data_IF_402463177469
#
_entry.id   IF_402463177469
#
_cell.length_a   1.000
_cell.length_b   1.000
_cell.length_c   1.000
_cell.angle_alpha   90.00
_cell.angle_beta   90.00
_cell.angle_gamma   90.00
#
_symmetry.space_group_name_H-M   'P 1'
#
loop_
_entity.id
_entity.type
_entity.pdbx_description
1 polymer ?
#
# COMPACT_ATOMS: atom_id res chain seq x y z
N UNK A 1 -12.72 11.80 22.98
CA UNK A 1 -12.06 12.24 22.11
C UNK A 1 -10.42 11.54 22.22
N UNK A 2 -10.00 10.94 21.59
CA UNK A 2 -8.75 10.33 21.81
C UNK A 2 -7.11 11.21 21.94
N UNK A 3 -6.41 11.30 22.53
CA UNK A 3 -4.92 11.70 22.91
C UNK A 3 -3.93 10.90 21.65
N UNK A 4 -4.66 10.26 20.96
CA UNK A 4 -3.27 9.72 19.78
C UNK A 4 -3.00 10.82 18.70
N UNK A 5 -1.56 10.87 19.02
CA UNK A 5 -0.91 12.09 18.53
C UNK A 5 0.03 10.83 16.63
N UNK A 6 0.04 9.91 17.46
CA UNK A 6 1.04 8.76 15.97
C UNK A 6 0.36 7.57 16.17
N UNK A 7 -0.13 7.03 15.17
CA UNK A 7 -0.66 6.63 14.31
C UNK A 7 -0.15 5.98 13.30
N UNK A 8 0.73 4.35 13.21
CA UNK A 8 0.59 3.66 12.32
C UNK A 8 -0.20 2.97 11.67
N UNK A 9 -0.83 2.80 10.51
CA UNK A 9 -2.12 1.33 10.53
C UNK A 9 -1.56 0.85 9.30
N UNK A 10 -1.81 -0.55 9.36
CA UNK A 10 -1.77 -1.70 8.47
C UNK A 10 -3.27 -2.15 8.55
N UNK A 11 -3.92 -2.31 7.15
CA UNK A 11 -5.22 -2.59 6.85
C UNK A 11 -5.06 -2.87 5.14
N UNK A 12 -5.73 -4.40 5.32
CA UNK A 12 -6.51 -4.67 4.67
C UNK A 12 -7.54 -5.33 4.01
N UNK A 13 -8.59 -4.58 2.80
CA UNK A 13 -9.83 -4.85 2.83
C UNK A 13 -9.89 -5.79 1.81
N UNK A 14 -10.89 -6.86 2.39
CA UNK A 14 -11.77 -7.78 1.11
C UNK A 14 -12.74 -7.23 0.78
N UNK A 15 -13.62 -5.93 1.10
CA UNK A 15 -15.02 -6.02 0.89
C UNK A 15 -15.34 -5.47 -0.69
N UNK A 16 -14.48 -5.59 -1.41
CA UNK A 16 -14.95 -5.44 -2.93
C UNK A 16 -14.27 -3.68 -3.04
N UNK A 17 -14.41 -2.89 -2.06
CA UNK A 17 -14.00 -1.47 -2.14
C UNK A 17 -12.86 -0.64 -2.03
N UNK A 18 -12.58 0.25 -2.58
CA UNK A 18 -11.18 0.83 -2.70
C UNK A 18 -11.14 1.62 -1.23
N UNK A 19 -9.97 1.95 -0.40
CA UNK A 19 -10.21 2.73 0.48
C UNK A 19 -9.14 3.90 -0.16
N UNK A 20 -9.67 5.08 -0.25
CA UNK A 20 -9.18 6.29 -0.94
C UNK A 20 -8.99 7.17 -0.01
N UNK A 21 -7.79 8.31 -0.50
CA UNK A 21 -7.42 9.57 0.50
C UNK A 21 -9.06 9.99 1.13
N UNK A 22 -10.15 10.12 0.29
CA UNK A 22 -11.15 11.06 1.16
C UNK A 22 -12.11 10.09 2.01
N UNK A 23 -11.97 8.37 2.12
CA UNK A 23 -12.64 7.57 2.70
C UNK A 23 -11.24 7.67 4.35
N UNK A 24 -10.09 7.54 4.36
CA UNK A 24 -9.43 8.04 5.47
C UNK A 24 -9.48 9.08 5.95
N UNK A 25 -9.61 10.51 4.79
CA UNK A 25 -10.00 11.35 5.88
C UNK A 25 -11.14 11.76 6.51
N UNK A 26 -12.38 11.11 6.29
CA UNK A 26 -13.73 10.81 6.71
C UNK A 26 -13.53 10.12 7.47
N UNK A 27 -12.86 9.05 7.71
CA UNK A 27 -13.30 8.18 8.38
C UNK A 27 -12.22 7.84 9.38
N UNK A 28 -11.19 8.58 9.40
CA UNK A 28 -9.81 8.36 10.62
C UNK A 28 -9.94 9.93 10.77
N UNK A 29 -8.94 10.78 10.19
CA UNK A 29 -8.47 12.18 9.91
C UNK A 29 -9.50 13.07 10.91
N UNK A 30 -10.67 12.80 10.57
CA UNK A 30 -12.00 14.04 10.71
C UNK A 30 -12.38 13.85 12.42
N UNK A 31 -12.01 12.12 12.85
CA UNK A 31 -12.32 11.72 14.35
C UNK A 31 -10.88 11.78 14.99
N UNK A 32 -9.55 12.30 14.84
CA UNK A 32 -8.73 12.04 15.19
C UNK A 32 -7.96 13.41 15.41
N UNK A 33 -8.66 14.80 15.57
CA UNK A 33 -7.98 16.26 15.33
C UNK A 33 -6.84 16.24 15.78
N UNK A 34 -5.96 15.13 16.47
CA UNK A 34 -4.54 15.39 17.49
C UNK A 34 -4.03 14.70 16.84
N UNK A 35 -4.41 14.05 15.50
CA UNK A 35 -3.28 13.15 14.68
C UNK A 35 -2.05 13.59 14.16
N UNK A 36 -1.09 14.29 15.28
CA UNK A 36 -0.07 14.63 14.09
C UNK A 36 1.10 13.78 13.22
N UNK A 37 0.66 12.49 13.27
CA UNK A 37 1.79 11.86 12.50
C UNK A 37 0.87 10.44 12.18
N UNK A 38 0.43 10.31 11.02
CA UNK A 38 -0.18 9.32 10.29
C UNK A 38 0.74 8.59 9.17
N UNK A 39 0.72 7.54 9.53
CA UNK A 39 1.43 7.01 8.65
C UNK A 39 0.49 5.61 8.30
N UNK A 40 0.28 4.82 7.01
CA UNK A 40 -0.41 3.80 6.71
C UNK A 40 0.00 2.92 5.31
N UNK A 41 0.14 1.96 5.50
CA UNK A 41 -0.28 0.96 4.42
C UNK A 41 -0.82 -0.07 4.42
N UNK A 42 -1.97 0.30 3.23
CA UNK A 42 -3.37 -0.37 2.80
C UNK A 42 -3.19 -1.00 1.24
N UNK A 43 -3.79 -2.78 1.76
CA UNK A 43 -4.71 -2.62 0.72
C UNK A 43 -5.93 -3.09 0.25
N UNK A 44 -6.46 -2.59 -0.25
CA UNK A 44 -8.17 -3.05 -1.12
C UNK A 44 -7.65 -4.32 -2.17
N UNK A 45 -8.21 -5.21 -1.72
CA UNK A 45 -8.37 -6.31 -2.97
C UNK A 45 -10.40 -5.88 -3.18
N UNK A 46 -9.94 -6.06 -4.86
CA UNK A 46 -11.14 -5.92 -5.73
C UNK A 46 -11.59 -6.86 -6.53
N UNK A 47 -12.91 -7.31 -6.79
CA UNK A 47 -13.12 -8.40 -7.67
C UNK A 47 -12.87 -7.91 -9.00
N UNK A 48 -12.82 -7.77 -10.22
CA UNK A 48 -13.17 -7.08 -11.21
C UNK A 48 -14.59 -7.88 -12.07
N UNK A 49 -14.88 -8.96 -11.85
CA UNK A 49 -16.34 -9.17 -12.20
C UNK A 49 -17.44 -8.23 -11.07
N UNK A 50 -17.52 -7.93 -10.45
CA UNK A 50 -18.17 -6.63 -9.53
C UNK A 50 -17.94 -5.36 -9.90
N UNK A 51 -16.88 -4.94 -10.34
CA UNK A 51 -16.32 -3.29 -11.17
C UNK A 51 -16.63 -3.38 -12.73
N UNK A 52 -17.23 -2.01 -12.78
CA UNK A 52 -17.60 -1.65 -14.49
C UNK A 52 -16.07 -0.88 -14.73
N UNK A 53 -14.98 -0.84 -13.93
CA UNK A 53 -13.96 0.08 -14.27
C UNK A 53 -12.38 -0.92 -13.14
N UNK A 54 -11.70 -1.14 -13.47
CA UNK A 54 -10.61 -1.20 -12.54
C UNK A 54 -10.06 -0.19 -12.70
N UNK A 55 -9.88 0.41 -11.51
CA UNK A 55 -9.31 1.83 -11.08
C UNK A 55 -7.36 1.68 -11.50
N UNK A 56 -6.77 2.39 -12.53
CA UNK A 56 -5.41 2.57 -12.80
C UNK A 56 -4.77 3.08 -11.69
N UNK A 57 -3.39 2.74 -11.23
CA UNK A 57 -2.61 3.25 -10.84
C UNK A 57 -2.47 4.39 -10.35
N UNK A 58 -2.76 5.47 -11.72
CA UNK A 58 -3.15 6.91 -11.60
C UNK A 58 -4.78 7.06 -11.22
N UNK A 59 -5.38 6.65 -11.53
CA UNK A 59 -6.95 7.04 -10.89
C UNK A 59 -6.71 6.87 -9.05
N UNK A 60 -5.95 6.14 -8.83
CA UNK A 60 -5.69 5.74 -7.33
C UNK A 60 -4.64 6.92 -6.94
N UNK A 61 -3.93 6.95 -7.29
CA UNK A 61 -2.66 8.12 -6.77
C UNK A 61 -3.92 9.29 -7.08
N UNK A 62 -4.29 9.81 -7.75
CA UNK A 62 -5.19 11.07 -7.48
C UNK A 62 -6.43 11.27 -6.38
N UNK A 63 -6.95 10.75 -6.11
CA UNK A 63 -7.64 10.59 -4.71
C UNK A 63 -6.69 11.06 -3.45
N UNK A 64 -5.57 10.85 -3.78
CA UNK A 64 -4.67 11.12 -2.13
C UNK A 64 -3.81 12.55 -2.80
N UNK A 65 -4.35 13.38 -3.94
CA UNK A 65 -3.81 14.11 -4.05
C UNK A 65 -3.83 15.71 -3.30
N UNK A 66 -5.12 15.80 -2.27
CA UNK A 66 -5.31 16.70 -1.68
C UNK A 66 -5.42 15.99 -0.03
N UNK A 67 -4.51 14.58 0.21
CA UNK A 67 -4.07 14.42 1.79
C UNK A 67 -3.34 14.98 2.04
N UNK A 68 -3.13 15.49 3.56
CA UNK A 68 -2.24 16.28 3.98
C UNK A 68 -0.94 15.89 4.18
N UNK A 69 -0.71 14.39 3.80
CA UNK A 69 0.69 13.69 3.73
C UNK A 69 0.92 13.66 1.91
N UNK A 70 2.01 14.75 1.76
CA UNK A 70 2.27 15.04 0.17
C UNK A 70 2.78 13.54 -0.57
N UNK A 71 3.41 12.64 0.29
CA UNK A 71 4.37 11.74 -0.01
C UNK A 71 3.43 9.88 0.63
N UNK A 72 2.47 9.92 -0.56
CA UNK A 72 1.91 8.75 -0.76
C UNK A 72 2.05 7.87 -2.24
N UNK A 73 2.40 6.94 -2.01
CA UNK A 73 2.54 5.86 -3.12
C UNK A 73 1.27 5.49 -3.25
N UNK A 74 0.75 4.71 -4.28
CA UNK A 74 0.31 3.75 -4.84
C UNK A 74 0.88 2.56 -5.82
N UNK A 75 0.09 1.18 -5.80
CA UNK A 75 0.19 0.55 -6.82
C UNK A 75 -0.89 -0.43 -6.63
N UNK A 76 -0.79 -1.13 -7.92
CA UNK A 76 -2.22 -1.46 -8.21
C UNK A 76 -1.54 -3.17 -9.58
N UNK A 77 -1.96 -3.83 -8.70
CA UNK A 77 -1.45 -5.44 -9.18
C UNK A 77 -2.95 -6.14 -9.85
N UNK A 78 -2.96 -7.00 -10.73
CA UNK A 78 -4.13 -7.45 -11.59
C UNK A 78 -3.70 -9.59 -11.22
N UNK A 79 -4.30 -9.73 -10.33
CA UNK A 79 -4.15 -11.60 -9.93
C UNK A 79 -4.82 -12.24 -11.09
N UNK A 80 -4.87 -12.74 -12.11
CA UNK A 80 -5.35 -13.76 -12.90
C UNK A 80 -6.06 -14.73 -12.18
N UNK A 81 -5.19 -15.30 -11.84
CA UNK A 81 -5.69 -16.73 -10.93
C UNK A 81 -6.42 -16.52 -9.94
N UNK A 82 -6.32 -15.58 -9.29
CA UNK A 82 -7.62 -15.21 -8.15
C UNK A 82 -8.70 -14.89 -8.35
N UNK A 83 -8.63 -14.32 -9.95
CA UNK A 83 -9.23 -12.97 -10.27
C UNK A 83 -9.68 -11.88 -9.30
N UNK A 84 -8.68 -11.54 -9.16
CA UNK A 84 -8.15 -10.05 -7.95
C UNK A 84 -7.43 -9.15 -8.44
N UNK A 85 -7.78 -7.39 -7.77
CA UNK A 85 -6.86 -6.68 -7.94
C UNK A 85 -6.34 -6.23 -6.42
N UNK A 86 -5.46 -6.54 -6.58
CA UNK A 86 -5.04 -5.60 -5.01
C UNK A 86 -4.91 -3.81 -5.63
N UNK A 87 -4.81 -3.23 -4.35
CA UNK A 87 -4.43 -2.00 -4.40
C UNK A 87 -4.08 -1.43 -3.28
N UNK A 88 -2.35 -1.35 -3.83
CA UNK A 88 -1.56 -1.05 -2.45
C UNK A 88 -1.43 0.51 -2.30
N UNK A 89 -1.48 0.91 -1.35
CA UNK A 89 -1.33 2.29 -1.08
C UNK A 89 -0.90 2.91 0.30
N UNK A 90 0.49 3.45 0.31
CA UNK A 90 1.01 3.74 1.76
C UNK A 90 1.52 5.05 2.05
N UNK A 91 1.65 5.49 3.02
CA UNK A 91 3.30 6.71 3.53
C UNK A 91 3.94 6.34 2.83
N UNK A 92 4.91 7.63 2.70
CA UNK A 92 6.32 7.25 2.40
C UNK A 92 6.56 8.72 3.59
N UNK A 93 8.20 8.12 4.06
CA UNK A 93 8.94 7.27 3.99
C UNK A 93 8.41 6.14 4.83
N UNK A 94 8.17 4.61 4.32
CA UNK A 94 7.63 3.42 4.73
C UNK A 94 7.91 3.15 5.70
N UNK A 95 7.29 3.63 7.44
CA UNK A 95 8.12 3.10 8.60
C UNK A 95 7.56 2.03 9.18
N UNK A 96 6.80 0.89 8.56
CA UNK A 96 6.10 -0.53 9.08
C UNK A 96 7.86 -1.50 8.78
N UNK A 97 7.25 -2.48 9.71
CA UNK A 97 9.29 -3.16 9.93
C UNK A 97 8.42 -4.47 8.66
N UNK A 98 7.66 -4.87 8.46
CA UNK A 98 7.18 -5.43 7.01
C UNK A 98 6.38 -4.89 5.97
N UNK A 99 7.09 -5.83 4.77
CA UNK A 99 6.25 -5.21 3.53
C UNK A 99 5.76 -6.28 2.57
N UNK A 100 4.03 -6.79 2.55
CA UNK A 100 3.59 -7.94 2.52
C UNK A 100 3.40 -8.19 0.63
N UNK A 101 3.24 -8.98 -0.02
CA UNK A 101 2.47 -8.99 -1.09
C UNK A 101 3.34 -8.02 -2.32
N UNK A 102 4.92 -8.43 -2.75
CA UNK A 102 5.60 -7.71 -3.13
C UNK A 102 5.66 -8.47 -4.25
N UNK A 103 5.03 -8.11 -5.78
CA UNK A 103 4.96 -8.36 -7.28
C UNK A 103 5.66 -8.56 -7.60
N UNK A 104 6.30 -8.82 -9.21
CA UNK A 104 6.98 -8.73 -9.78
C UNK A 104 6.99 -6.87 -10.66
N UNK A 105 5.55 -6.61 -10.28
CA UNK A 105 5.91 -4.68 -10.39
C UNK A 105 6.31 -3.53 -10.10
N UNK A 106 7.03 -4.50 -8.81
CA UNK A 106 7.48 -3.91 -7.37
C UNK A 106 8.50 -2.81 -8.19
N UNK A 107 7.76 -1.14 -8.46
CA UNK A 107 9.09 -0.49 -8.98
C UNK A 107 9.99 -0.08 -8.32
N UNK A 108 10.59 -0.83 -7.04
CA UNK A 108 11.93 -0.42 -6.14
C UNK A 108 11.74 0.72 -5.05
N UNK A 109 12.96 1.57 -4.91
CA UNK A 109 12.35 1.99 -3.45
C UNK A 109 13.28 1.99 -2.91
N UNK A 110 13.60 2.40 -1.28
CA UNK A 110 13.91 2.26 -0.40
C UNK A 110 13.31 2.16 1.05
N UNK A 111 13.71 1.26 1.66
CA UNK A 111 12.76 0.65 2.80
C UNK A 111 13.55 0.05 3.79
N UNK A 112 14.10 1.29 4.24
CA UNK A 112 15.00 1.42 5.49
C UNK A 112 14.49 0.55 6.94
N UNK A 113 13.40 1.14 7.30
CA UNK A 113 12.63 -0.11 9.08
C UNK A 113 12.42 -1.21 8.35
N UNK A 114 12.11 -1.60 6.97
CA UNK A 114 11.64 -3.02 6.68
C UNK A 114 12.63 -4.19 6.94
N UNK A 115 12.05 -5.50 7.51
CA UNK A 115 12.84 -6.14 8.68
C UNK A 115 12.77 -7.51 7.86
N UNK A 116 11.16 -7.64 7.13
CA UNK A 116 10.52 -8.99 6.91
C UNK A 116 9.87 -8.67 5.39
N UNK A 117 9.86 -9.29 4.23
CA UNK A 117 9.30 -8.86 3.06
C UNK A 117 8.62 -10.20 2.77
N UNK A 118 7.34 -9.97 2.54
CA UNK A 118 6.81 -11.52 1.28
C UNK A 118 6.63 -11.01 0.03
N UNK A 119 7.08 -11.99 -0.90
CA UNK A 119 6.88 -12.04 -1.97
C UNK A 119 5.59 -12.62 -2.39
N UNK A 120 5.12 -12.49 -3.51
CA UNK A 120 4.05 -12.65 -4.20
C UNK A 120 4.14 -13.39 -6.03
N UNK A 121 4.09 -14.49 -6.49
CA UNK A 121 4.63 -14.57 -7.69
C UNK A 121 3.44 -14.51 -8.72
N UNK A 122 2.70 -13.80 -9.39
CA UNK A 122 1.87 -14.36 -10.68
C UNK A 122 2.84 -14.88 -11.61
N UNK A 123 3.89 -15.20 -12.11
CA UNK A 123 5.09 -15.71 -12.69
C UNK A 123 6.10 -15.66 -12.23
N UNK A 124 7.33 -16.82 -12.52
CA UNK A 124 7.97 -16.52 -12.15
C UNK A 124 8.96 -15.86 -11.92
N UNK A 125 9.39 -15.44 -10.64
CA UNK A 125 10.51 -14.32 -10.64
C UNK A 125 11.75 -14.11 -11.09
N UNK A 126 11.76 -12.99 -11.82
CA UNK A 126 13.37 -12.63 -12.73
C UNK A 126 14.42 -12.42 -11.76
N UNK A 127 16.01 -12.83 -12.36
CA UNK A 127 16.61 -11.98 -11.93
C UNK A 127 17.02 -10.59 -11.14
N UNK A 128 16.64 -9.84 -12.17
CA UNK A 128 16.44 -8.43 -11.60
C UNK A 128 15.21 -7.95 -10.75
N UNK A 129 14.12 -9.28 -10.31
CA UNK A 129 12.92 -8.47 -9.52
C UNK A 129 14.02 -9.00 -7.96
N UNK A 130 14.92 -10.07 -8.19
CA UNK A 130 15.57 -9.99 -6.75
C UNK A 130 16.47 -8.94 -6.33
N UNK A 131 17.61 -8.58 -7.86
CA UNK A 131 18.27 -7.40 -7.40
C UNK A 131 17.78 -5.84 -7.08
N UNK A 132 16.31 -6.09 -7.44
CA UNK A 132 15.28 -4.82 -7.12
C UNK A 132 15.19 -4.94 -5.51
N UNK A 133 14.91 -6.09 -5.33
CA UNK A 133 14.33 -6.55 -3.66
C UNK A 133 15.61 -6.12 -2.85
N UNK A 134 16.71 -6.66 -3.08
CA UNK A 134 18.06 -6.78 -2.44
C UNK A 134 18.46 -5.31 -2.03
N UNK A 135 18.17 -4.30 -3.25
CA UNK A 135 18.70 -3.02 -3.51
C UNK A 135 17.65 -1.70 -2.30
N UNK A 136 16.43 -2.43 -2.24
CA UNK A 136 15.03 -1.74 -1.42
C UNK A 136 15.30 -2.11 -0.44
N UNK A 137 15.53 -3.37 0.08
CA UNK A 137 15.44 -3.41 1.75
C UNK A 137 17.09 -3.53 2.28
N UNK A 138 17.66 -2.69 2.81
CA UNK A 138 19.26 -3.00 3.06
C UNK A 138 19.14 -3.65 4.61
N UNK A 139 18.20 -4.12 5.28
CA UNK A 139 18.31 -4.40 6.59
C UNK A 139 17.81 -5.39 6.86
N UNK A 140 16.87 -6.62 5.80
CA UNK A 140 16.48 -7.78 6.13
C UNK A 140 17.12 -8.44 7.03
N UNK A 141 16.20 -8.96 8.11
CA UNK A 141 16.97 -10.16 8.65
C UNK A 141 17.38 -11.72 7.84
N UNK A 142 18.53 -12.23 8.08
CA UNK A 142 18.09 -13.30 7.64
C UNK A 142 17.60 -14.60 8.56
#
# INVERSE_FOLDING_TARGET
>A
MSNLEKLSLYFVSDNGRIIDGNELEKNILNYMMRLNQFTFDICSIIQPANQIKIPSNGDIQDTFRNFKNNQIISDTNYFPEANECHCHVYSYPYTLTYYHNITNNFPGGLFKYVRQVSLYDEYPFEHDFFLRITQSFPCMEN
#
